data_IF_668883140876
#
_entry.id   IF_668883140876
#
_cell.length_a   1.000
_cell.length_b   1.000
_cell.length_c   1.000
_cell.angle_alpha   90.00
_cell.angle_beta   90.00
_cell.angle_gamma   90.00
#
_symmetry.space_group_name_H-M   'P 1'
#
loop_
_entity.id
_entity.type
_entity.pdbx_description
1 polymer ?
#
# COMPACT_ATOMS: atom_id res chain seq x y z
N UNK A 1 -20.36 -5.24 -13.60
CA UNK A 1 -19.02 -4.77 -13.31
C UNK A 1 -18.44 -4.81 -11.90
N UNK A 2 -18.39 -5.75 -11.02
CA UNK A 2 -17.76 -5.86 -10.07
C UNK A 2 -16.14 -5.33 -9.89
N UNK A 3 -15.70 -4.03 -9.75
CA UNK A 3 -14.25 -3.65 -9.33
C UNK A 3 -13.68 -4.63 -8.67
N UNK A 4 -12.48 -5.52 -9.01
CA UNK A 4 -11.28 -6.35 -8.42
C UNK A 4 -11.47 -5.27 -6.95
N UNK A 5 -11.79 -6.37 -5.92
CA UNK A 5 -11.71 -5.32 -4.50
C UNK A 5 -9.84 -4.82 -4.39
N UNK A 6 -9.49 -4.23 -4.51
CA UNK A 6 -8.33 -3.76 -4.44
C UNK A 6 -8.16 -3.31 -2.85
N UNK A 7 -7.48 -3.88 -2.43
CA UNK A 7 -6.52 -3.93 -0.28
C UNK A 7 -6.40 -2.58 0.03
N UNK A 8 -7.24 -2.33 0.82
CA UNK A 8 -7.34 -1.18 1.52
C UNK A 8 -5.99 -0.81 2.55
N UNK A 9 -5.83 0.41 3.20
CA UNK A 9 -5.12 0.83 4.10
C UNK A 9 -5.66 0.09 5.50
N UNK A 10 -7.19 0.07 5.62
CA UNK A 10 -7.83 -0.09 6.84
C UNK A 10 -7.54 -1.72 6.92
N UNK A 11 -7.25 -2.67 6.37
CA UNK A 11 -6.99 -4.35 5.85
C UNK A 11 -5.75 -4.27 6.49
N UNK A 12 -4.55 -3.21 5.97
CA UNK A 12 -3.01 -3.86 6.45
C UNK A 12 -2.36 -3.21 7.52
N UNK A 13 -3.01 -1.72 7.71
CA UNK A 13 -2.24 -0.70 9.19
C UNK A 13 -2.54 -1.52 10.08
N UNK A 14 -1.34 -1.16 11.07
CA UNK A 14 -1.34 -1.52 12.71
C UNK A 14 -2.54 -0.21 13.34
N UNK A 15 -3.05 -1.52 13.97
CA UNK A 15 -3.65 -0.42 15.22
C UNK A 15 -3.49 0.19 16.67
N UNK A 16 -2.50 -0.91 16.97
CA UNK A 16 -2.04 -0.52 17.84
C UNK A 16 -0.69 0.20 17.84
N UNK A 17 -0.63 1.48 18.31
CA UNK A 17 0.28 2.42 17.96
C UNK A 17 0.65 2.94 19.02
N UNK A 18 1.74 3.10 19.40
CA UNK A 18 2.69 3.69 20.58
C UNK A 18 2.47 5.37 20.19
N UNK A 19 2.08 5.88 20.91
CA UNK A 19 2.03 7.37 20.92
C UNK A 19 2.32 8.08 21.90
N UNK A 20 2.86 9.53 22.12
CA UNK A 20 3.20 10.50 23.10
C UNK A 20 2.22 11.99 23.14
N UNK A 21 2.19 11.87 24.01
CA UNK A 21 2.00 13.42 24.47
C UNK A 21 3.03 14.84 24.18
N UNK A 22 2.24 16.07 23.81
CA UNK A 22 3.33 17.12 23.17
C UNK A 22 4.41 17.53 24.45
N UNK A 23 3.82 16.99 26.04
CA UNK A 23 4.62 17.45 26.90
C UNK A 23 5.10 16.43 27.24
N UNK A 24 5.46 15.27 26.69
CA UNK A 24 6.12 13.94 27.11
C UNK A 24 7.94 14.72 27.11
N UNK A 25 8.43 14.25 27.83
CA UNK A 25 9.88 14.39 27.58
C UNK A 25 11.01 14.13 26.65
N UNK A 26 11.91 14.46 26.57
CA UNK A 26 12.46 13.97 25.23
C UNK A 26 13.02 12.40 26.10
N UNK A 27 13.41 12.41 26.95
CA UNK A 27 14.27 11.14 27.53
C UNK A 27 12.97 10.11 27.29
N UNK A 28 11.75 10.42 27.48
CA UNK A 28 10.72 9.39 27.66
C UNK A 28 10.65 8.71 26.06
N UNK A 29 10.24 10.46 25.21
CA UNK A 29 10.40 9.68 23.84
C UNK A 29 11.13 8.70 23.66
N UNK A 30 12.62 9.37 23.44
CA UNK A 30 13.73 7.98 23.29
C UNK A 30 13.27 7.04 23.77
N UNK A 31 13.23 6.79 25.17
CA UNK A 31 12.54 5.01 25.97
C UNK A 31 11.25 4.71 25.15
N UNK A 32 10.28 5.00 24.46
CA UNK A 32 8.93 4.65 23.88
C UNK A 32 9.82 4.19 22.66
N UNK A 33 10.19 5.27 21.65
CA UNK A 33 10.82 4.71 20.62
C UNK A 33 11.37 3.06 20.60
N UNK A 34 12.87 3.09 21.81
CA UNK A 34 13.15 2.08 21.68
C UNK A 34 12.63 0.84 22.25
N UNK A 35 11.92 0.98 23.41
CA UNK A 35 10.81 0.02 23.95
C UNK A 35 9.99 -0.56 22.82
N UNK A 36 9.23 0.02 22.40
CA UNK A 36 8.17 -0.17 21.24
C UNK A 36 8.61 -0.35 19.62
N UNK A 37 10.03 -0.30 20.01
CA UNK A 37 10.95 -1.10 18.16
C UNK A 37 10.39 -0.43 17.40
N UNK A 38 10.00 1.01 17.12
CA UNK A 38 9.61 2.22 16.35
C UNK A 38 10.41 2.96 16.02
N UNK A 39 10.82 3.62 14.63
CA UNK A 39 11.19 4.53 14.37
C UNK A 39 10.53 6.31 14.70
N UNK A 40 9.63 5.88 14.57
CA UNK A 40 9.12 7.21 14.51
C UNK A 40 7.46 7.38 15.51
N UNK A 41 7.28 8.29 16.43
CA UNK A 41 5.51 8.41 17.11
C UNK A 41 4.86 9.43 16.44
N UNK A 42 3.58 9.02 16.38
CA UNK A 42 2.65 10.36 16.54
C UNK A 42 2.66 10.71 17.69
N UNK A 43 2.57 12.25 18.09
CA UNK A 43 2.02 13.10 18.82
C UNK A 43 0.52 13.53 18.68
N UNK A 44 -0.08 12.99 19.90
CA UNK A 44 -1.41 13.06 20.30
C UNK A 44 -1.83 14.05 20.70
N UNK A 45 -3.11 14.85 21.30
CA UNK A 45 -3.52 15.53 21.64
C UNK A 45 -4.48 14.73 22.90
N UNK A 46 -5.45 15.38 23.90
CA UNK A 46 -5.64 14.70 24.97
C UNK A 46 -7.05 13.70 24.10
N UNK A 47 -7.57 14.63 23.15
CA UNK A 47 -8.66 14.02 22.43
C UNK A 47 -8.21 12.87 21.44
N UNK A 48 -6.66 12.25 21.30
CA UNK A 48 -6.54 11.44 20.38
C UNK A 48 -6.05 12.15 19.04
N UNK A 49 -6.37 13.64 18.57
CA UNK A 49 -6.09 14.43 17.59
C UNK A 49 -4.26 13.98 16.90
N UNK A 50 -3.91 14.10 16.11
CA UNK A 50 -2.66 14.05 15.66
C UNK A 50 -2.02 15.57 15.34
N UNK A 51 -1.38 15.65 16.45
CA UNK A 51 -0.69 17.08 15.96
C UNK A 51 0.82 17.07 15.40
N UNK A 52 1.56 16.21 15.32
CA UNK A 52 2.98 16.25 14.61
C UNK A 52 3.14 14.75 14.78
N UNK A 53 4.52 14.69 14.18
CA UNK A 53 5.09 13.25 14.51
C UNK A 53 6.77 13.26 14.86
N UNK A 54 7.44 12.63 15.50
CA UNK A 54 8.81 12.67 15.80
C UNK A 54 9.28 11.25 15.52
N UNK A 55 10.63 11.19 14.89
CA UNK A 55 11.35 10.24 15.00
C UNK A 55 12.66 9.99 15.38
N UNK A 56 13.20 9.00 15.34
CA UNK A 56 14.43 8.94 16.27
C UNK A 56 15.41 9.90 14.94
N UNK A 57 15.65 10.45 13.90
CA UNK A 57 16.31 11.76 13.53
C UNK A 57 16.03 12.53 14.39
N UNK A 58 14.56 12.67 14.42
CA UNK A 58 14.36 14.38 15.35
C UNK A 58 15.46 14.23 16.48
N UNK A 59 15.27 13.31 17.11
CA UNK A 59 15.68 13.31 18.11
C UNK A 59 17.36 13.45 18.47
N UNK A 60 18.01 12.85 17.10
CA UNK A 60 19.57 12.65 16.94
C UNK A 60 19.91 13.96 16.33
N UNK A 61 18.99 14.79 15.59
CA UNK A 61 19.05 16.44 14.85
C UNK A 61 19.66 17.22 16.92
N UNK A 62 18.66 16.73 17.54
CA UNK A 62 18.40 17.92 18.83
C UNK A 62 19.79 17.28 19.77
N UNK A 63 20.41 16.26 19.93
CA UNK A 63 21.58 15.95 20.40
C UNK A 63 22.87 16.20 19.79
N UNK A 64 22.70 16.47 18.41
CA UNK A 64 24.11 16.58 17.73
C UNK A 64 24.10 18.26 17.00
N UNK A 65 22.81 19.00 17.67
CA UNK A 65 22.79 20.90 17.95
C UNK A 65 23.92 21.08 18.75
N UNK A 66 25.10 21.75 18.74
CA UNK A 66 26.16 22.51 19.25
C UNK A 66 25.51 23.65 19.94
N UNK A 67 25.84 23.88 21.43
CA UNK A 67 25.08 24.06 22.21
C UNK A 67 25.19 25.77 21.64
N UNK A 68 26.37 26.31 20.96
CA UNK A 68 26.06 27.10 20.34
C UNK A 68 26.18 27.56 18.55
N UNK A 69 25.64 26.58 17.92
CA UNK A 69 25.44 26.80 16.32
C UNK A 69 24.50 27.85 15.80
N UNK A 70 25.51 29.07 15.62
CA UNK A 70 24.81 29.94 14.64
C UNK A 70 24.32 28.94 13.02
N UNK A 71 23.06 28.82 13.39
CA UNK A 71 22.37 27.76 12.37
C UNK A 71 22.11 27.48 10.93
N UNK A 72 23.57 28.12 10.77
CA UNK A 72 23.71 27.80 8.98
C UNK A 72 24.46 26.76 8.33
N UNK A 73 25.17 25.93 8.66
CA UNK A 73 25.73 24.91 8.21
C UNK A 73 25.64 23.64 8.40
N UNK A 74 23.90 23.16 8.76
CA UNK A 74 23.14 21.71 9.12
C UNK A 74 22.11 22.32 8.28
N UNK A 75 22.08 21.79 7.25
CA UNK A 75 20.85 21.67 6.52
C UNK A 75 20.54 20.16 5.86
N UNK A 76 20.19 19.22 6.98
CA UNK A 76 20.43 17.65 5.92
C UNK A 76 19.52 17.66 4.86
N UNK A 77 20.38 17.32 3.50
CA UNK A 77 19.52 17.56 2.57
C UNK A 77 18.12 16.59 1.84
N UNK A 78 17.58 15.89 2.94
CA UNK A 78 16.47 15.27 2.80
C UNK A 78 15.77 14.94 3.78
N UNK A 79 15.29 16.44 4.14
CA UNK A 79 14.06 16.63 5.50
C UNK A 79 13.09 17.65 4.93
N UNK A 80 11.74 16.57 4.40
CA UNK A 80 10.40 17.40 4.00
C UNK A 80 10.51 18.33 4.51
N UNK A 81 9.81 19.35 3.20
CA UNK A 81 9.42 20.32 3.90
C UNK A 81 8.61 20.52 4.86
N UNK A 82 8.63 21.39 5.95
CA UNK A 82 7.99 21.44 7.12
C UNK A 82 8.60 21.04 8.46
N UNK A 83 10.08 20.87 8.20
CA UNK A 83 10.31 20.02 10.00
C UNK A 83 10.99 21.53 10.39
N UNK A 84 10.58 21.56 11.49
CA UNK A 84 10.90 22.68 12.05
C UNK A 84 12.49 22.82 12.83
N UNK A 85 13.19 23.65 12.24
CA UNK A 85 15.06 23.38 12.70
C UNK A 85 14.82 22.55 14.32
N UNK A 86 15.66 21.53 14.48
CA UNK A 86 16.18 21.07 15.79
C UNK A 86 16.54 21.99 16.63
N UNK A 87 15.27 22.89 17.52
CA UNK A 87 15.87 24.11 18.77
C UNK A 87 17.01 22.94 19.62
N UNK A 88 18.35 23.51 19.85
CA UNK A 88 18.71 23.18 20.86
C UNK A 88 18.04 23.43 22.00
N UNK A 89 18.47 22.19 22.72
CA UNK A 89 17.41 22.36 24.24
C UNK A 89 16.18 21.89 24.66
N UNK A 90 15.81 21.67 22.74
CA UNK A 90 13.89 21.08 23.05
C UNK A 90 13.62 20.15 24.40
N UNK A 91 12.93 20.13 24.98
CA UNK A 91 13.15 19.10 25.66
C UNK A 91 11.40 18.50 26.47
N UNK A 92 11.25 18.40 25.02
CA UNK A 92 9.45 17.97 24.97
C UNK A 92 9.23 17.69 23.68
N UNK A 93 8.44 16.44 23.59
CA UNK A 93 8.08 16.12 22.08
C UNK A 93 7.36 17.09 21.24
N UNK A 94 6.27 17.99 22.22
CA UNK A 94 5.79 18.98 20.93
C UNK A 94 6.86 20.16 20.70
N UNK A 95 8.15 19.83 20.97
CA UNK A 95 8.99 21.26 20.65
C UNK A 95 10.18 20.70 19.65
N UNK A 96 9.77 19.22 19.61
CA UNK A 96 10.67 18.62 18.54
C UNK A 96 9.63 17.86 17.35
N UNK A 97 8.42 17.67 17.20
CA UNK A 97 7.91 17.09 16.35
C UNK A 97 7.67 18.20 14.99
N UNK A 98 7.72 17.32 14.45
CA UNK A 98 7.28 17.92 13.03
C UNK A 98 5.94 17.79 12.93
N UNK A 99 5.37 19.11 12.91
CA UNK A 99 3.94 19.61 12.73
C UNK A 99 3.72 18.95 11.10
N UNK A 100 2.23 19.13 11.13
CA UNK A 100 1.33 19.06 9.63
C UNK A 100 2.16 17.42 8.90
N UNK A 101 2.16 16.56 9.70
CA UNK A 101 2.55 15.31 9.15
C UNK A 101 2.40 14.87 7.38
N UNK A 102 2.27 14.22 6.37
CA UNK A 102 1.72 13.75 5.26
C UNK A 102 1.06 12.36 6.33
N UNK A 103 -0.29 12.50 5.93
CA UNK A 103 -1.41 11.10 6.46
C UNK A 103 -1.65 10.33 5.56
N UNK A 104 -2.63 9.49 5.59
CA UNK A 104 -3.15 9.10 4.63
C UNK A 104 -5.21 8.16 5.53
N UNK A 105 -5.61 8.15 4.94
CA UNK A 105 -7.08 8.18 5.46
C UNK A 105 -7.29 5.84 5.10
N UNK A 106 -8.35 5.64 5.59
CA UNK A 106 -8.31 3.71 6.32
C UNK A 106 -8.52 3.23 4.68
N UNK A 107 -9.77 4.19 3.85
CA UNK A 107 -10.69 3.74 2.66
C UNK A 107 -9.18 4.22 1.18
N UNK A 108 -8.23 4.66 1.48
CA UNK A 108 -6.88 4.85 0.27
C UNK A 108 -6.45 3.20 -0.40
N UNK A 109 -6.39 2.80 -1.41
CA UNK A 109 -5.47 1.73 -1.48
C UNK A 109 -4.43 1.72 -0.99
N UNK A 110 -3.46 -0.05 -0.68
CA UNK A 110 -2.56 0.25 -0.46
C UNK A 110 -1.25 0.56 -1.80
N UNK A 111 -1.91 0.72 -2.70
CA UNK A 111 -0.80 1.25 -4.22
C UNK A 111 -0.89 2.76 -4.23
N UNK A 112 -1.96 3.46 -3.47
CA UNK A 112 -2.28 4.87 -3.03
C UNK A 112 -1.10 4.78 -1.85
N UNK A 113 -1.24 4.61 -0.95
CA UNK A 113 -0.43 4.30 0.04
C UNK A 113 1.40 4.34 -0.43
N UNK A 114 1.44 3.03 -0.96
CA UNK A 114 3.08 3.48 -1.63
C UNK A 114 3.16 3.90 -2.73
N UNK A 115 2.68 5.00 -3.69
CA UNK A 115 2.99 6.30 -3.89
C UNK A 115 2.96 6.94 -3.82
N UNK A 116 2.80 7.59 -2.56
CA UNK A 116 2.50 8.80 -1.44
C UNK A 116 3.93 8.37 -0.76
N UNK A 117 4.45 7.55 -0.15
CA UNK A 117 5.47 6.86 0.45
C UNK A 117 6.57 7.65 -0.39
N UNK A 118 6.64 6.91 -1.44
CA UNK A 118 7.47 6.89 -2.64
C UNK A 118 7.92 8.52 -2.98
N UNK A 119 6.67 9.62 -3.43
CA UNK A 119 6.72 10.58 -3.89
C UNK A 119 7.34 11.09 -2.94
N UNK A 120 7.23 11.21 -1.40
CA UNK A 120 7.47 12.05 -0.51
C UNK A 120 8.77 11.44 -0.12
N UNK A 121 9.37 10.14 0.21
CA UNK A 121 10.19 9.99 0.58
C UNK A 121 10.12 9.30 2.23
N UNK A 122 8.78 8.91 2.45
CA UNK A 122 8.54 8.52 3.69
C UNK A 122 8.79 6.91 3.84
N UNK A 123 8.53 6.57 4.86
CA UNK A 123 9.10 4.89 5.42
C UNK A 123 7.74 4.94 5.79
N UNK A 124 6.80 5.79 6.88
CA UNK A 124 5.59 4.92 7.21
C UNK A 124 4.56 6.10 7.32
N UNK A 125 2.96 6.14 7.02
CA UNK A 125 2.04 7.13 7.20
C UNK A 125 1.15 7.21 8.57
N UNK A 126 0.84 8.14 8.98
CA UNK A 126 -0.06 8.25 10.08
C UNK A 126 -1.54 8.26 9.42
N UNK A 127 -2.43 6.95 9.81
CA UNK A 127 -3.59 6.69 9.02
C UNK A 127 -4.75 7.44 9.85
N UNK A 128 -5.47 8.67 9.39
CA UNK A 128 -6.10 9.69 10.28
C UNK A 128 -7.60 9.22 9.32
N UNK A 129 -8.89 10.12 10.12
CA UNK A 129 -10.22 9.89 10.61
C UNK A 129 -10.67 11.13 10.78
N UNK A 130 -10.82 12.07 10.25
CA UNK A 130 -11.61 13.74 11.35
C UNK A 130 -10.39 14.19 12.07
N UNK A 131 -8.99 14.23 11.35
CA UNK A 131 -8.23 14.64 12.43
C UNK A 131 -7.69 13.42 13.54
N UNK A 132 -8.07 12.42 13.90
CA UNK A 132 -7.88 11.35 14.67
C UNK A 132 -7.01 10.36 14.27
N UNK A 133 -6.27 9.77 15.15
CA UNK A 133 -4.83 8.83 14.32
C UNK A 133 -5.67 7.60 14.78
N UNK A 134 -6.03 6.64 13.76
CA UNK A 134 -6.73 5.57 13.60
C UNK A 134 -6.06 4.62 13.38
N UNK A 135 -4.36 4.66 13.10
CA UNK A 135 -3.56 3.87 12.76
C UNK A 135 -2.70 4.02 12.16
N UNK A 136 -1.58 3.40 11.81
CA UNK A 136 -0.38 3.92 11.34
C UNK A 136 0.22 2.62 10.25
N UNK A 137 0.82 3.12 8.83
CA UNK A 137 1.12 2.16 8.27
C UNK A 137 2.26 2.46 7.97
N UNK A 138 3.47 1.19 7.79
CA UNK A 138 4.61 1.44 7.39
C UNK A 138 5.00 0.65 6.11
N UNK A 139 6.14 0.42 5.32
CA UNK A 139 6.69 0.07 4.27
C UNK A 139 6.56 -1.30 4.11
N UNK A 140 6.63 -2.37 5.47
CA UNK A 140 6.15 -3.32 5.24
C UNK A 140 4.97 -4.26 5.51
N UNK A 141 4.09 -3.25 6.22
CA UNK A 141 2.83 -3.72 6.10
C UNK A 141 2.45 -3.49 4.45
N UNK A 142 2.95 -2.84 3.85
CA UNK A 142 2.17 -2.62 1.97
C UNK A 142 3.43 -3.90 1.68
N UNK A 143 3.86 -4.42 2.07
CA UNK A 143 4.31 -5.81 1.08
C UNK A 143 3.18 -6.83 2.14
N UNK A 144 3.01 -6.84 2.76
CA UNK A 144 1.62 -8.23 3.02
C UNK A 144 0.75 -8.42 1.38
N UNK A 145 0.41 -7.46 0.78
CA UNK A 145 -0.18 -7.20 -0.17
C UNK A 145 0.53 -8.52 -1.41
N UNK A 146 1.61 -8.46 -1.43
CA UNK A 146 2.54 -9.49 -1.58
C UNK A 146 2.31 -11.01 -1.15
N UNK A 147 2.28 -11.17 0.04
CA UNK A 147 1.74 -12.62 0.58
C UNK A 147 0.03 -12.26 1.10
N UNK A 148 -0.30 -12.47 0.18
CA UNK A 148 -1.85 -12.91 -0.27
C UNK A 148 -1.30 -14.25 -0.33
N UNK A 149 -2.46 -15.06 0.83
CA UNK A 149 -2.12 -16.84 0.27
C UNK A 149 -2.95 -17.08 -1.16
N UNK A 150 -2.71 -18.09 -1.28
CA UNK A 150 -2.77 -18.66 -2.51
C UNK A 150 -3.93 -18.68 -2.68
N UNK A 151 -5.11 -19.48 -1.77
CA UNK A 151 -6.41 -19.91 -1.94
C UNK A 151 -6.75 -18.54 -1.97
N UNK A 152 -6.98 -17.41 -1.08
CA UNK A 152 -7.60 -16.31 -1.44
C UNK A 152 -7.46 -15.77 -2.86
N UNK A 153 -6.57 -16.01 -3.45
CA UNK A 153 -6.46 -15.44 -4.91
C UNK A 153 -7.01 -16.16 -6.04
N UNK A 154 -6.87 -18.22 -5.51
CA UNK A 154 -7.87 -18.86 -6.40
C UNK A 154 -9.59 -18.20 -5.99
N UNK A 155 -9.99 -18.29 -4.93
CA UNK A 155 -11.15 -17.99 -4.76
C UNK A 155 -11.89 -16.80 -5.66
N UNK A 156 -10.92 -15.71 -5.70
CA UNK A 156 -11.10 -14.51 -6.36
C UNK A 156 -11.38 -14.48 -7.98
N UNK A 157 -10.72 -15.57 -8.53
CA UNK A 157 -9.96 -15.80 -9.90
C UNK A 157 -11.55 -16.38 -10.55
N UNK A 158 -12.05 -17.72 -9.08
CA UNK A 158 -13.19 -18.67 -9.82
C UNK A 158 -14.43 -17.69 -9.60
N UNK A 159 -14.38 -16.91 -8.59
CA UNK A 159 -15.86 -16.28 -8.01
C UNK A 159 -16.12 -14.59 -8.92
N UNK A 160 -14.67 -14.11 -9.07
CA UNK A 160 -15.06 -12.53 -9.78
C UNK A 160 -14.58 -12.54 -11.32
N UNK A 161 -13.65 -13.76 -11.42
CA UNK A 161 -13.06 -13.30 -12.87
C UNK A 161 -13.94 -14.50 -13.99
N UNK A 162 -13.67 -15.82 -13.20
CA UNK A 162 -14.31 -16.87 -14.28
C UNK A 162 -16.15 -16.84 -14.22
N UNK A 163 -16.56 -16.97 -12.84
CA UNK A 163 -18.23 -17.04 -12.81
C UNK A 163 -18.58 -15.66 -13.10
N UNK A 164 -18.22 -14.22 -13.12
CA UNK A 164 -18.31 -13.09 -13.61
C UNK A 164 -18.46 -12.51 -14.54
N UNK A 165 -16.85 -12.67 -14.94
CA UNK A 165 -16.71 -11.82 -15.85
C UNK A 165 -16.56 -12.58 -17.38
N UNK A 166 -16.35 -13.78 -17.36
CA UNK A 166 -16.16 -14.74 -18.28
C UNK A 166 -17.38 -15.55 -18.82
N UNK A 167 -18.17 -15.40 -17.76
CA UNK A 167 -19.54 -16.65 -17.25
C UNK A 167 -19.14 -18.02 -17.85
N UNK A 168 -18.31 -18.34 -17.34
CA UNK A 168 -18.07 -20.15 -17.27
C UNK A 168 -18.23 -20.64 -15.97
N UNK A 169 -18.61 -22.18 -16.14
CA UNK A 169 -19.09 -22.86 -15.19
C UNK A 169 -17.87 -23.21 -14.93
N UNK A 170 -17.44 -22.69 -13.38
CA UNK A 170 -16.56 -22.96 -12.62
C UNK A 170 -16.01 -24.64 -13.01
N UNK A 171 -16.35 -25.54 -13.38
CA UNK A 171 -16.00 -27.01 -13.75
C UNK A 171 -14.99 -27.10 -14.94
N UNK A 172 -15.18 -26.30 -15.70
CA UNK A 172 -14.72 -26.22 -17.34
C UNK A 172 -13.08 -25.19 -17.12
N UNK A 173 -12.63 -24.85 -15.97
CA UNK A 173 -11.50 -23.99 -15.78
C UNK A 173 -10.80 -24.66 -14.51
N UNK A 174 -9.49 -25.36 -14.65
CA UNK A 174 -9.28 -25.44 -13.27
C UNK A 174 -8.18 -24.63 -13.45
N UNK A 175 -8.24 -23.63 -11.67
CA UNK A 175 -7.20 -22.63 -11.02
C UNK A 175 -6.76 -23.30 -10.07
N UNK A 176 -5.07 -23.36 -10.66
CA UNK A 176 -4.17 -24.05 -9.47
C UNK A 176 -3.21 -22.11 -9.18
N UNK A 177 -3.05 -22.32 -7.88
CA UNK A 177 -2.11 -21.03 -7.81
C UNK A 177 -1.19 -21.55 -6.47
N UNK A 178 0.55 -21.39 -7.16
CA UNK A 178 1.54 -21.73 -6.04
C UNK A 178 2.66 -20.48 -6.13
N UNK A 179 2.71 -19.60 -5.10
CA UNK A 179 3.42 -18.91 -4.50
C UNK A 179 3.26 -17.54 -5.62
N UNK A 180 1.78 -17.43 -5.71
CA UNK A 180 1.18 -16.09 -7.07
C UNK A 180 0.99 -16.58 -8.06
N UNK A 181 1.46 -17.56 -8.45
CA UNK A 181 1.84 -17.83 -9.81
C UNK A 181 0.46 -18.20 -10.25
N UNK A 182 -0.50 -18.44 -10.79
CA UNK A 182 -1.89 -18.87 -11.47
C UNK A 182 -1.68 -19.47 -12.85
N UNK A 183 -2.26 -20.63 -12.57
CA UNK A 183 -2.33 -21.69 -13.58
C UNK A 183 -3.75 -22.12 -13.96
N UNK A 184 -4.12 -21.37 -15.32
CA UNK A 184 -5.45 -21.83 -15.97
C UNK A 184 -5.89 -23.09 -16.93
N UNK A 185 -6.39 -23.51 -16.67
CA UNK A 185 -6.43 -24.80 -17.20
C UNK A 185 -7.66 -25.55 -17.92
N UNK A 186 -8.00 -25.49 -18.98
CA UNK A 186 -9.55 -25.95 -19.38
C UNK A 186 -9.55 -25.56 -20.99
N UNK A 187 -11.09 -25.61 -21.28
CA UNK A 187 -11.56 -25.11 -22.69
C UNK A 187 -13.11 -23.99 -22.17
N UNK A 188 -12.16 -23.17 -22.77
CA UNK A 188 -13.49 -21.78 -23.27
C UNK A 188 -14.01 -21.77 -24.45
N UNK A 189 -15.40 -21.21 -24.72
CA UNK A 189 -15.74 -21.70 -26.09
C UNK A 189 -14.98 -20.44 -27.27
N UNK A 190 -14.64 -19.39 -26.43
CA UNK A 190 -13.67 -18.21 -27.79
C UNK A 190 -12.31 -18.20 -27.37
N UNK A 191 -11.05 -18.01 -28.53
CA UNK A 191 -9.94 -17.46 -27.91
C UNK A 191 -10.12 -16.22 -27.11
N UNK A 192 -10.85 -15.13 -27.59
CA UNK A 192 -11.20 -14.09 -26.78
C UNK A 192 -11.63 -14.10 -25.42
N UNK A 193 -12.87 -14.99 -25.22
CA UNK A 193 -12.31 -15.50 -23.72
C UNK A 193 -11.55 -15.72 -22.83
N UNK A 194 -10.53 -16.44 -23.64
CA UNK A 194 -9.30 -16.84 -22.85
C UNK A 194 -8.44 -15.72 -22.98
N UNK A 195 -8.38 -14.69 -23.54
CA UNK A 195 -7.71 -13.49 -23.40
C UNK A 195 -8.05 -12.81 -22.49
N UNK A 196 -9.39 -12.06 -21.90
CA UNK A 196 -9.87 -11.68 -21.19
C UNK A 196 -9.55 -12.19 -19.96
N UNK A 197 -9.78 -13.60 -19.65
CA UNK A 197 -9.56 -14.44 -18.50
C UNK A 197 -8.04 -13.97 -17.73
N UNK A 198 -7.19 -14.03 -18.93
CA UNK A 198 -5.70 -14.14 -18.57
C UNK A 198 -5.31 -12.53 -18.46
N UNK A 199 -5.87 -11.38 -18.90
CA UNK A 199 -5.71 -10.18 -18.64
C UNK A 199 -6.64 -9.88 -17.42
N UNK A 200 -7.92 -10.33 -16.78
CA UNK A 200 -8.01 -10.32 -15.94
C UNK A 200 -7.25 -10.54 -14.38
N UNK A 201 -7.32 -11.85 -14.93
CA UNK A 201 -6.75 -12.73 -13.59
C UNK A 201 -5.30 -12.24 -13.16
N UNK A 202 -4.64 -11.87 -14.68
CA UNK A 202 -2.84 -10.74 -14.12
C UNK A 202 -3.12 -9.33 -13.39
N UNK A 203 -4.27 -9.00 -13.16
CA UNK A 203 -4.69 -7.83 -12.36
C UNK A 203 -4.63 -8.01 -11.10
N UNK A 204 -5.34 -9.09 -10.68
CA UNK A 204 -5.52 -9.83 -8.87
C UNK A 204 -4.21 -9.40 -8.24
N UNK A 205 -4.75 -8.16 -7.71
CA UNK A 205 -3.18 -7.86 -6.21
C UNK A 205 -3.35 -9.57 -5.68
N UNK A 206 -1.47 -9.66 -6.06
CA UNK A 206 -1.62 -10.63 -5.37
C UNK A 206 -0.73 -12.06 -6.41
N UNK A 207 -0.87 -11.81 -7.51
CA UNK A 207 -0.97 -12.28 -8.66
C UNK A 207 1.09 -11.96 -9.22
N UNK A 208 1.46 -13.12 -9.04
CA UNK A 208 3.04 -12.84 -9.72
C UNK A 208 3.04 -13.14 -11.73
N UNK A 209 2.44 -14.08 -11.88
CA UNK A 209 2.78 -14.47 -13.12
C UNK A 209 1.31 -15.61 -13.20
N UNK A 210 1.07 -15.38 -14.72
CA UNK A 210 -0.22 -16.29 -15.67
C UNK A 210 -0.01 -17.49 -16.36
N UNK A 211 -0.58 -18.83 -15.86
CA UNK A 211 0.10 -19.41 -16.83
C UNK A 211 -0.75 -19.91 -17.86
N UNK A 212 -0.89 -19.98 -18.61
CA UNK A 212 -2.14 -19.63 -19.80
C UNK A 212 -1.70 -21.39 -20.47
N UNK A 213 -3.02 -22.31 -19.70
CA UNK A 213 -3.06 -24.02 -20.40
C UNK A 213 -4.73 -23.74 -21.12
N UNK A 214 -5.29 -22.52 -21.12
CA UNK A 214 -6.76 -22.82 -22.00
C UNK A 214 -6.38 -22.95 -23.18
N UNK A 215 -7.50 -23.66 -23.54
CA UNK A 215 -7.78 -24.53 -24.99
C UNK A 215 -9.31 -23.64 -25.73
N UNK A 216 -9.60 -23.45 -26.59
CA UNK A 216 -11.17 -22.86 -26.82
C UNK A 216 -11.74 -23.92 -27.81
N UNK A 217 -13.24 -23.68 -28.45
CA UNK A 217 -13.61 -24.53 -29.21
C UNK A 217 -14.04 -24.12 -30.79
N UNK A 218 -14.29 -22.93 -30.25
CA UNK A 218 -14.28 -21.88 -31.58
C UNK A 218 -13.58 -21.10 -32.17
N UNK A 219 -12.89 -20.79 -33.68
CA UNK A 219 -12.25 -20.28 -33.91
C UNK A 219 -12.63 -18.75 -33.68
N UNK A 220 -11.65 -17.43 -33.39
CA UNK A 220 -12.05 -16.13 -33.05
C UNK A 220 -12.50 -15.45 -34.91
N UNK A 221 -13.02 -15.92 -35.83
CA UNK A 221 -13.11 -15.49 -37.01
C UNK A 221 -13.96 -16.22 -38.17
N UNK A 222 -15.15 -15.95 -38.62
CA UNK A 222 -15.50 -16.10 -40.14
C UNK A 222 -14.34 -15.12 -40.93
N UNK A 223 -13.34 -15.97 -41.36
CA UNK A 223 -12.10 -15.64 -42.24
C UNK A 223 -13.27 -14.45 -43.47
N UNK A 224 -12.46 -13.38 -43.30
CA UNK A 224 -13.52 -12.16 -44.35
C UNK A 224 -12.96 -13.09 -45.62
N UNK A 225 -14.11 -13.88 -46.54
CA UNK A 225 -14.36 -14.04 -47.84
C UNK A 225 -13.86 -12.49 -48.60
N UNK A 226 -12.90 -12.78 -49.74
CA UNK A 226 -12.43 -11.46 -50.30
C UNK A 226 -13.78 -11.64 -51.00
N UNK A 227 -14.30 -10.32 -51.36
CA UNK A 227 -15.50 -9.43 -52.27
C UNK A 227 -14.67 -9.59 -53.39
N UNK A 228 -14.25 -11.07 -54.09
CA UNK A 228 -13.65 -10.65 -55.24
C UNK A 228 -15.07 -11.77 -56.21
N UNK A 229 -15.79 -11.40 -57.14
CA UNK A 229 -16.52 -12.06 -58.27
C UNK A 229 -17.64 -11.62 -57.92
N UNK A 230 -18.65 -10.72 -58.18
CA UNK A 230 -19.82 -10.17 -58.60
C UNK A 230 -19.46 -8.83 -59.41
N UNK A 231 -18.76 -9.62 -61.07
CA UNK A 231 -18.88 -8.10 -61.86
C UNK A 231 -18.84 -9.34 -63.40
N UNK A 232 -19.90 -10.40 -63.70
CA UNK A 232 -19.72 -10.47 -64.42
C UNK A 232 -21.69 -10.67 -64.93
#
# INVERSE_FOLDING_TARGET
MRTSRKTTVAEVMTTSVASVAPSTPTPDVAATLYTAAVRALPVLDEDGSLLGVISEADLLAAVAAPEHADSRWWRPRHIHRGVPAAHPGARTAGELMSVDPVTIGPGATVAAAARLMRERGLSWLPVVVDGQLVGVLGRSDLLTVFLRPDAAIRSEVLEDVLACAVVVEPERVAVDVVDGVVTLTGALDTHADAEVAVALVSRIEGVVDVVDQLSWRVPDSPETMPVRDLLH
#
